data_IF_443863131672
#
_entry.id   IF_443863131672
#
_cell.length_a   1.000
_cell.length_b   1.000
_cell.length_c   1.000
_cell.angle_alpha   90.00
_cell.angle_beta   90.00
_cell.angle_gamma   90.00
#
_symmetry.space_group_name_H-M   'P 1'
#
loop_
_entity.id
_entity.type
_entity.pdbx_description
1 polymer ?
#
# COMPACT_ATOMS: atom_id res chain seq x y z
N UNK A 1 -61.62 12.19 -58.19
CA UNK A 1 -60.57 12.50 -57.96
C UNK A 1 -61.00 13.66 -57.06
N UNK A 2 -60.68 13.78 -55.79
CA UNK A 2 -59.18 14.18 -55.36
C UNK A 2 -58.82 13.78 -53.97
N UNK A 3 -58.14 12.56 -54.08
CA UNK A 3 -57.47 11.47 -52.65
C UNK A 3 -56.49 12.21 -51.84
N UNK A 4 -56.31 13.21 -51.61
CA UNK A 4 -54.80 13.77 -51.29
C UNK A 4 -54.67 14.11 -49.97
N UNK A 5 -56.53 14.67 -49.42
CA UNK A 5 -56.13 14.93 -47.89
C UNK A 5 -55.94 14.02 -47.35
N UNK A 6 -55.65 12.62 -47.37
CA UNK A 6 -55.99 11.47 -46.75
C UNK A 6 -54.06 11.09 -46.50
N UNK A 7 -53.52 11.12 -47.47
CA UNK A 7 -52.31 11.07 -47.43
C UNK A 7 -51.34 12.03 -46.26
N UNK A 8 -51.99 13.79 -46.84
CA UNK A 8 -50.78 14.56 -45.95
C UNK A 8 -50.65 14.64 -44.12
N UNK A 9 -52.06 14.05 -43.60
CA UNK A 9 -52.34 13.77 -42.17
C UNK A 9 -51.52 12.14 -41.75
N UNK A 10 -51.60 11.40 -42.74
CA UNK A 10 -50.62 9.98 -42.66
C UNK A 10 -49.23 10.73 -42.37
N UNK A 11 -48.80 11.47 -43.30
CA UNK A 11 -47.16 11.71 -43.65
C UNK A 11 -46.68 12.48 -42.43
N UNK A 12 -47.89 13.32 -41.73
CA UNK A 12 -47.61 14.12 -41.11
C UNK A 12 -47.78 13.59 -39.32
N UNK A 13 -48.28 12.53 -39.32
CA UNK A 13 -48.07 11.36 -37.66
C UNK A 13 -46.75 10.44 -38.00
N UNK A 14 -46.17 10.21 -39.18
CA UNK A 14 -45.53 8.98 -38.99
C UNK A 14 -44.06 9.83 -38.62
N UNK A 15 -44.09 11.42 -39.06
CA UNK A 15 -42.80 12.29 -38.02
C UNK A 15 -42.64 12.09 -36.99
N UNK A 16 -43.39 12.57 -36.57
CA UNK A 16 -43.75 12.73 -34.91
C UNK A 16 -43.20 11.28 -34.33
N UNK A 17 -43.30 10.31 -34.46
CA UNK A 17 -42.62 8.89 -34.03
C UNK A 17 -41.05 8.72 -33.83
N UNK A 18 -40.53 9.14 -34.82
CA UNK A 18 -38.79 9.26 -34.73
C UNK A 18 -38.05 10.05 -34.58
N UNK A 19 -38.46 10.50 -32.84
CA UNK A 19 -37.77 12.15 -32.27
C UNK A 19 -37.70 11.46 -30.47
N UNK A 20 -38.07 10.50 -30.24
CA UNK A 20 -38.18 10.39 -28.95
C UNK A 20 -37.03 9.01 -28.69
N UNK A 21 -36.63 8.27 -29.37
CA UNK A 21 -34.96 7.58 -29.29
C UNK A 21 -34.14 7.98 -28.43
N UNK A 22 -33.76 9.60 -28.85
CA UNK A 22 -32.44 10.30 -28.88
C UNK A 22 -32.29 10.09 -27.44
N UNK A 23 -33.50 10.51 -26.36
CA UNK A 23 -33.26 10.71 -24.89
C UNK A 23 -33.13 9.61 -24.19
N UNK A 24 -33.32 8.25 -24.41
CA UNK A 24 -33.04 7.14 -23.12
C UNK A 24 -31.94 6.64 -24.01
N UNK A 25 -31.64 6.91 -25.24
CA UNK A 25 -30.21 6.56 -25.39
C UNK A 25 -29.17 7.50 -25.08
N UNK A 26 -29.42 8.91 -25.24
CA UNK A 26 -28.46 9.98 -24.11
C UNK A 26 -28.49 9.36 -22.75
N UNK A 27 -29.21 9.06 -22.31
CA UNK A 27 -29.23 8.27 -20.84
C UNK A 27 -28.26 7.56 -20.43
N UNK A 28 -28.67 6.46 -21.40
CA UNK A 28 -28.12 4.74 -21.42
C UNK A 28 -26.33 5.57 -21.52
N UNK A 29 -25.87 6.14 -22.38
CA UNK A 29 -24.73 6.79 -22.58
C UNK A 29 -24.17 7.90 -21.52
N UNK A 30 -24.95 8.34 -20.93
CA UNK A 30 -24.67 9.14 -20.02
C UNK A 30 -23.96 8.39 -18.34
N UNK A 31 -25.27 7.40 -18.01
CA UNK A 31 -24.95 6.50 -16.89
C UNK A 31 -24.03 5.92 -17.58
N UNK A 32 -23.33 5.16 -18.80
CA UNK A 32 -22.15 4.52 -18.94
C UNK A 32 -20.82 5.43 -18.87
N UNK A 33 -20.84 6.38 -19.50
CA UNK A 33 -20.23 7.52 -18.87
C UNK A 33 -19.60 7.86 -17.68
N UNK A 34 -20.34 8.28 -17.12
CA UNK A 34 -20.47 8.69 -15.50
C UNK A 34 -19.76 6.89 -15.02
N UNK A 35 -20.95 5.94 -15.14
CA UNK A 35 -19.89 4.57 -14.34
C UNK A 35 -18.79 4.53 -14.62
N UNK A 36 -17.81 4.83 -16.01
CA UNK A 36 -16.65 4.84 -16.49
C UNK A 36 -15.67 5.84 -15.63
N UNK A 37 -16.39 7.02 -15.24
CA UNK A 37 -15.36 7.53 -14.40
C UNK A 37 -15.33 7.97 -13.09
N UNK A 38 -16.38 6.68 -12.62
CA UNK A 38 -16.44 6.98 -10.98
C UNK A 38 -15.17 5.16 -11.16
N UNK A 39 -15.14 4.70 -12.10
CA UNK A 39 -14.41 3.14 -11.87
C UNK A 39 -12.76 4.24 -11.90
N UNK A 40 -12.57 4.91 -13.18
CA UNK A 40 -11.25 5.75 -12.84
C UNK A 40 -11.52 6.27 -11.75
N UNK A 41 -12.12 6.88 -11.16
CA UNK A 41 -11.67 7.85 -9.95
C UNK A 41 -11.58 6.80 -8.88
N UNK A 42 -11.96 5.54 -8.70
CA UNK A 42 -11.59 4.84 -7.87
C UNK A 42 -10.52 3.93 -7.70
N UNK A 43 -10.24 3.51 -9.09
CA UNK A 43 -8.84 2.78 -9.50
C UNK A 43 -7.48 4.26 -8.68
N UNK A 44 -7.67 5.52 -9.24
CA UNK A 44 -6.60 6.11 -8.68
C UNK A 44 -6.95 6.61 -7.45
N UNK A 45 -7.80 6.37 -6.47
CA UNK A 45 -8.13 6.63 -5.30
C UNK A 45 -6.99 5.54 -5.05
N UNK A 46 -7.49 4.49 -5.32
CA UNK A 46 -6.67 2.50 -4.55
C UNK A 46 -5.32 2.89 -4.92
N UNK A 47 -5.00 3.33 -5.96
CA UNK A 47 -3.20 3.55 -6.41
C UNK A 47 -2.58 4.24 -5.29
N UNK A 48 -3.43 5.43 -5.08
CA UNK A 48 -2.75 6.42 -4.37
C UNK A 48 -2.50 6.15 -2.84
N UNK A 49 -3.62 5.62 -2.44
CA UNK A 49 -3.59 4.29 -0.90
C UNK A 49 -2.21 3.45 -0.92
N UNK A 50 -2.00 2.62 -1.64
CA UNK A 50 -1.03 2.04 -2.05
C UNK A 50 0.07 2.53 -2.04
N UNK A 51 0.34 3.63 -2.84
CA UNK A 51 1.66 3.94 -2.67
C UNK A 51 1.85 4.75 -1.65
N UNK A 52 0.67 5.72 -1.14
CA UNK A 52 1.08 5.69 0.70
C UNK A 52 1.74 4.65 1.75
N UNK A 53 0.86 3.90 1.51
CA UNK A 53 1.30 2.52 1.82
C UNK A 53 2.50 1.76 1.72
N UNK A 54 2.75 1.64 0.36
CA UNK A 54 4.30 1.20 -0.05
C UNK A 54 5.11 1.95 0.34
N UNK A 55 5.20 3.57 0.08
CA UNK A 55 6.02 4.49 1.29
C UNK A 55 6.05 3.85 2.74
N UNK A 56 5.27 3.39 3.26
CA UNK A 56 5.26 3.52 5.12
C UNK A 56 6.63 2.10 4.93
N UNK A 57 5.75 1.17 4.16
CA UNK A 57 6.36 -0.03 4.15
C UNK A 57 7.94 -0.19 4.42
N UNK A 58 8.48 0.65 2.91
CA UNK A 58 10.02 1.01 2.23
C UNK A 58 10.38 1.71 3.38
N UNK A 59 10.03 2.87 3.93
CA UNK A 59 10.73 3.27 5.28
C UNK A 59 10.83 2.21 6.39
N UNK A 60 10.42 1.63 6.80
CA UNK A 60 10.49 0.38 7.51
C UNK A 60 11.54 -0.36 7.59
N UNK A 61 11.36 -0.94 6.32
CA UNK A 61 12.55 -1.88 5.48
C UNK A 61 13.78 -1.27 5.52
N UNK A 62 14.25 0.16 5.11
CA UNK A 62 15.25 0.54 5.37
C UNK A 62 15.91 0.55 6.33
N UNK A 63 14.94 1.31 7.62
CA UNK A 63 15.43 1.70 8.69
C UNK A 63 16.05 0.17 9.42
N UNK A 64 14.87 -1.03 9.53
CA UNK A 64 15.20 -2.14 9.70
C UNK A 64 17.18 -2.69 8.71
N UNK A 65 16.98 -2.63 7.60
CA UNK A 65 18.46 -2.91 7.22
C UNK A 65 19.43 -1.88 7.77
N UNK A 66 19.20 -1.08 7.85
CA UNK A 66 20.63 -0.19 8.48
C UNK A 66 20.70 -0.44 9.82
N UNK A 67 20.31 -0.45 10.25
CA UNK A 67 20.28 -0.76 12.01
C UNK A 67 20.61 -2.67 12.36
N UNK A 68 20.29 -3.31 11.49
CA UNK A 68 20.67 -4.55 10.78
C UNK A 68 22.38 -4.55 10.51
N UNK A 69 22.90 -3.82 9.78
CA UNK A 69 23.93 -4.02 9.20
C UNK A 69 25.34 -2.96 10.06
N UNK A 70 24.27 -2.18 11.27
CA UNK A 70 25.33 -1.58 12.09
C UNK A 70 25.52 -2.79 13.55
N UNK A 71 24.57 -3.21 13.84
CA UNK A 71 24.43 -4.46 15.16
C UNK A 71 25.22 -5.77 14.39
N UNK A 72 25.38 -6.01 12.86
CA UNK A 72 26.30 -7.30 12.59
C UNK A 72 27.39 -6.75 12.36
N UNK A 73 27.92 -5.46 11.78
CA UNK A 73 29.36 -4.95 12.32
C UNK A 73 29.86 -4.83 13.56
N UNK A 74 29.06 -4.63 14.59
CA UNK A 74 29.17 -4.59 15.84
C UNK A 74 29.75 -5.49 16.56
N UNK A 75 28.76 -6.61 15.88
CA UNK A 75 28.84 -8.31 16.50
C UNK A 75 30.42 -8.92 16.07
N UNK A 76 30.34 -8.46 14.56
CA UNK A 76 31.64 -9.03 13.93
C UNK A 76 32.85 -8.37 14.28
N UNK A 77 32.97 -7.38 14.95
CA UNK A 77 33.67 -6.83 15.92
C UNK A 77 34.07 -6.81 17.33
N UNK A 78 33.38 -8.13 17.50
CA UNK A 78 33.00 -8.62 19.22
C UNK A 78 33.00 -7.16 20.29
N UNK A 79 32.25 -5.97 19.88
CA UNK A 79 32.07 -4.92 20.52
C UNK A 79 31.36 -5.66 21.90
N UNK A 80 31.58 -5.26 23.30
CA UNK A 80 30.86 -5.87 24.51
C UNK A 80 29.68 -4.97 24.73
N UNK A 81 29.55 -3.75 23.79
CA UNK A 81 28.25 -2.70 23.80
C UNK A 81 28.08 -2.64 22.60
N UNK A 82 26.65 -3.09 22.69
CA UNK A 82 25.63 -3.12 21.00
C UNK A 82 25.11 -2.07 21.63
N UNK A 83 24.81 -1.33 20.60
CA UNK A 83 24.04 0.43 21.09
C UNK A 83 22.98 -0.06 21.01
N UNK A 84 22.00 0.73 21.92
CA UNK A 84 20.63 -0.11 22.27
C UNK A 84 19.85 0.81 21.35
N UNK A 85 19.94 1.82 20.66
CA UNK A 85 18.62 3.21 20.11
C UNK A 85 19.41 3.57 19.11
N UNK A 86 18.75 3.60 17.82
CA UNK A 86 19.37 4.59 16.86
C UNK A 86 17.97 5.63 16.60
N UNK A 87 18.21 7.00 16.47
CA UNK A 87 17.76 7.92 16.31
C UNK A 87 17.57 8.21 14.73
N UNK A 88 16.59 8.18 14.23
CA UNK A 88 16.43 8.15 12.50
C UNK A 88 15.51 9.28 12.42
N UNK A 89 15.64 10.67 11.09
CA UNK A 89 15.14 11.31 10.76
C UNK A 89 13.37 11.10 11.03
N UNK A 90 12.89 9.82 10.55
CA UNK A 90 11.52 9.08 10.54
C UNK A 90 11.03 8.59 11.40
N UNK A 91 11.65 8.16 12.39
CA UNK A 91 11.77 7.46 13.49
C UNK A 91 12.68 7.20 14.30
N UNK A 92 12.16 5.87 14.84
CA UNK A 92 13.34 5.90 16.24
C UNK A 92 13.46 4.00 16.33
N UNK A 93 14.59 3.27 16.18
CA UNK A 93 14.86 2.11 16.57
C UNK A 93 15.98 1.63 17.70
N UNK A 94 14.75 0.74 18.37
CA UNK A 94 15.61 0.18 19.52
C UNK A 94 16.27 -1.63 19.26
N UNK A 95 17.27 -1.46 19.99
CA UNK A 95 18.12 -2.84 19.62
C UNK A 95 17.92 -3.42 21.44
N UNK A 96 17.82 -4.14 21.70
CA UNK A 96 17.73 -5.39 22.60
C UNK A 96 18.75 -6.77 22.25
N UNK A 97 19.78 -7.20 23.11
CA UNK A 97 20.19 -8.23 22.61
C UNK A 97 20.67 -8.79 24.24
N UNK A 98 19.96 -10.30 23.62
CA UNK A 98 20.45 -11.16 25.36
C UNK A 98 21.05 -12.30 24.74
N UNK A 99 22.33 -12.82 25.40
CA UNK A 99 23.32 -13.97 25.59
C UNK A 99 21.91 -15.07 25.83
N UNK A 100 22.21 -16.23 24.68
CA UNK A 100 21.66 -17.53 25.10
C UNK A 100 22.84 -18.46 25.08
N UNK A 101 24.07 -18.09 25.96
CA UNK A 101 25.39 -19.22 25.45
C UNK A 101 25.70 -19.13 24.85
N UNK A 102 26.15 -19.79 23.31
CA UNK A 102 27.06 -19.85 22.43
C UNK A 102 25.85 -18.73 20.82
N UNK A 103 24.60 -18.71 21.61
CA UNK A 103 23.82 -17.89 20.60
C UNK A 103 23.58 -16.68 21.41
N UNK A 104 23.09 -15.69 20.08
CA UNK A 104 22.69 -14.52 20.53
C UNK A 104 21.19 -14.25 20.17
N UNK A 105 20.44 -14.04 21.08
CA UNK A 105 18.70 -13.51 20.51
C UNK A 105 19.17 -11.87 20.29
N UNK A 106 19.05 -11.18 18.76
CA UNK A 106 19.00 -9.92 18.72
C UNK A 106 17.09 -9.30 18.72
N UNK A 107 17.09 -8.48 19.35
CA UNK A 107 15.42 -8.21 19.04
C UNK A 107 15.84 -6.30 18.58
N UNK A 108 15.06 -6.30 17.20
CA UNK A 108 15.23 -4.95 16.63
C UNK A 108 13.94 -4.32 16.58
N UNK A 109 13.63 -2.90 16.97
CA UNK A 109 12.07 -2.74 17.26
C UNK A 109 12.29 -1.27 16.23
N UNK A 110 11.83 -1.32 15.15
CA UNK A 110 11.96 0.32 14.43
C UNK A 110 10.47 0.56 14.97
N UNK A 111 10.11 2.16 15.19
CA UNK A 111 9.03 2.74 15.46
C UNK A 111 8.89 3.80 14.54
N UNK A 112 7.96 4.02 13.75
CA UNK A 112 7.93 5.02 12.59
C UNK A 112 7.05 6.50 13.96
N UNK A 113 7.40 7.55 12.98
CA UNK A 113 6.50 9.05 13.65
C UNK A 113 4.90 8.46 13.49
N UNK A 114 4.77 7.72 12.43
CA UNK A 114 3.41 7.49 12.48
C UNK A 114 2.62 6.18 12.83
N UNK A 115 3.14 5.89 14.13
CA UNK A 115 2.61 4.70 15.08
C UNK A 115 2.72 3.48 14.23
N UNK A 116 3.51 3.17 13.16
CA UNK A 116 3.89 1.50 12.89
C UNK A 116 5.35 1.13 13.86
N UNK A 117 4.85 -0.16 14.08
CA UNK A 117 6.04 -0.66 14.78
C UNK A 117 6.18 -2.04 14.04
N UNK A 118 7.90 -2.13 13.38
CA UNK A 118 8.23 -3.41 13.09
C UNK A 118 9.12 -3.91 13.71
N UNK A 119 9.13 -5.24 14.58
CA UNK A 119 9.68 -6.37 15.19
C UNK A 119 10.15 -7.19 14.31
N UNK A 120 11.65 -7.06 14.50
CA UNK A 120 12.49 -8.42 13.98
C UNK A 120 13.30 -9.30 15.38
N UNK A 121 13.21 -10.42 15.36
CA UNK A 121 14.09 -11.08 16.23
C UNK A 121 14.84 -11.98 15.49
N UNK A 122 16.23 -12.03 15.83
CA UNK A 122 17.24 -12.82 15.26
C UNK A 122 18.33 -13.51 15.67
N UNK A 123 18.10 -14.59 15.61
CA UNK A 123 18.89 -15.37 15.88
C UNK A 123 20.14 -15.72 15.30
N UNK A 124 21.92 -15.54 16.21
CA UNK A 124 23.06 -15.19 15.85
C UNK A 124 23.94 -16.22 16.49
N UNK A 125 24.19 -16.96 15.75
CA UNK A 125 25.58 -18.09 15.98
C UNK A 125 26.85 -17.14 16.56
N UNK A 126 27.56 -16.61 17.32
CA UNK A 126 28.87 -16.31 17.35
C UNK A 126 30.24 -16.85 17.44
N UNK A 127 29.80 -18.10 17.12
CA UNK A 127 30.98 -19.02 16.79
C UNK A 127 31.33 -19.41 15.13
N UNK A 128 29.79 -19.23 14.72
CA UNK A 128 30.05 -19.83 13.09
C UNK A 128 29.77 -18.07 12.42
N UNK A 129 29.51 -17.11 13.40
CA UNK A 129 29.52 -15.72 13.12
C UNK A 129 28.26 -15.63 12.14
N UNK A 130 27.19 -16.53 12.22
CA UNK A 130 25.83 -16.24 10.87
C UNK A 130 24.36 -16.12 11.62
N UNK A 131 23.81 -15.80 10.91
CA UNK A 131 22.03 -15.85 10.99
C UNK A 131 21.59 -17.47 11.05
N UNK A 132 21.18 -17.46 12.28
CA UNK A 132 20.50 -18.87 12.56
C UNK A 132 18.48 -19.14 12.07
N UNK A 133 18.69 -17.86 12.43
CA UNK A 133 16.80 -17.78 12.45
C UNK A 133 16.60 -15.75 12.06
N UNK A 134 15.66 -15.71 11.59
CA UNK A 134 14.75 -14.66 10.91
C UNK A 134 13.30 -14.45 11.49
N UNK A 135 12.76 -13.66 12.32
CA UNK A 135 11.57 -14.24 13.00
C UNK A 135 11.21 -12.34 12.50
N UNK A 136 9.92 -12.00 12.10
CA UNK A 136 9.48 -10.72 11.76
C UNK A 136 8.45 -10.94 12.27
N UNK A 137 7.62 -9.21 12.98
CA UNK A 137 6.16 -9.32 13.44
C UNK A 137 6.09 -8.20 13.07
N UNK A 138 4.96 -7.72 12.50
CA UNK A 138 4.65 -6.50 12.07
C UNK A 138 3.25 -5.68 12.54
N UNK A 139 3.58 -5.11 13.90
CA UNK A 139 2.53 -4.56 14.24
C UNK A 139 1.76 -2.92 14.32
N UNK A 140 0.16 -2.88 13.64
CA UNK A 140 -0.22 -1.83 13.95
C UNK A 140 -0.75 -1.64 15.12
N UNK A 141 0.23 -0.37 15.81
CA UNK A 141 -0.46 0.36 17.24
C UNK A 141 -1.73 0.73 17.00
N UNK A 142 -2.85 0.48 17.15
CA UNK A 142 -4.12 0.67 17.14
C UNK A 142 -4.92 1.78 18.52
#
# INVERSE_FOLDING_TARGET
>A
MNSNWGQSVQAGLRSKQNKGYIFPVTLIISVIVSSFLLHQIENYRLEKMFYHESDQQFELEIMMKFVWDKVEEQLKEEREEIISSFEMPRGEAAVTVKELGTEREIVIVCTTRMAREYKATILYDMEEKKVLGWYETIKLIT
#
